data_IF_467212565155
#
_entry.id   IF_467212565155
#
_cell.length_a   1.000
_cell.length_b   1.000
_cell.length_c   1.000
_cell.angle_alpha   90.00
_cell.angle_beta   90.00
_cell.angle_gamma   90.00
#
_symmetry.space_group_name_H-M   'P 1'
#
loop_
_entity.id
_entity.type
_entity.pdbx_description
1 polymer ?
#
# COMPACT_ATOMS: atom_id res chain seq x y z
N UNK A 1 -17.32 51.24 -33.92
CA UNK A 1 -18.54 51.49 -34.86
C UNK A 1 -19.44 52.45 -33.69
N UNK A 2 -20.00 52.53 -32.54
CA UNK A 2 -21.18 53.34 -32.15
C UNK A 2 -20.76 54.92 -31.81
N UNK A 3 -19.18 54.54 -31.68
CA UNK A 3 -18.49 56.07 -31.32
C UNK A 3 -18.01 56.43 -32.12
N UNK A 4 -17.97 56.25 -33.69
CA UNK A 4 -17.54 57.08 -34.99
C UNK A 4 -19.37 57.44 -35.40
N UNK A 5 -20.24 56.48 -35.17
CA UNK A 5 -21.43 56.70 -35.92
C UNK A 5 -21.89 58.18 -35.08
N UNK A 6 -21.85 58.10 -33.75
CA UNK A 6 -22.21 59.16 -32.64
C UNK A 6 -21.73 60.62 -32.77
N UNK A 7 -20.30 60.41 -33.61
CA UNK A 7 -19.58 61.29 -33.91
C UNK A 7 -20.40 62.32 -35.03
N UNK A 8 -21.27 61.41 -36.17
CA UNK A 8 -21.69 62.22 -37.38
C UNK A 8 -23.42 62.16 -37.43
N UNK A 9 -23.77 61.51 -36.39
CA UNK A 9 -25.18 60.88 -36.98
C UNK A 9 -25.93 60.84 -35.23
N UNK A 10 -27.18 61.19 -35.49
CA UNK A 10 -28.04 60.68 -34.34
C UNK A 10 -29.37 60.32 -34.00
N UNK A 11 -29.89 59.53 -33.52
CA UNK A 11 -31.46 59.07 -33.85
C UNK A 11 -31.73 58.26 -32.41
N UNK A 12 -32.82 58.45 -32.00
CA UNK A 12 -33.53 57.19 -30.96
C UNK A 12 -33.04 55.90 -31.23
N UNK A 13 -32.03 55.18 -30.31
CA UNK A 13 -32.33 53.34 -30.18
C UNK A 13 -30.87 53.40 -31.32
N UNK A 14 -29.89 54.25 -31.91
CA UNK A 14 -28.85 54.10 -32.42
C UNK A 14 -27.76 53.01 -32.01
N UNK A 15 -27.47 52.91 -30.87
CA UNK A 15 -26.78 51.64 -30.44
C UNK A 15 -27.19 50.63 -30.47
N UNK A 16 -28.97 50.45 -30.47
CA UNK A 16 -29.11 48.95 -30.59
C UNK A 16 -29.36 48.81 -31.75
N UNK A 17 -29.56 49.90 -32.88
CA UNK A 17 -29.47 49.11 -34.40
C UNK A 17 -28.27 49.32 -34.55
N UNK A 18 -26.98 49.78 -34.13
CA UNK A 18 -25.56 49.23 -34.64
C UNK A 18 -25.54 48.22 -34.03
N UNK A 19 -25.89 47.87 -33.05
CA UNK A 19 -25.48 46.60 -32.50
C UNK A 19 -26.03 45.30 -33.25
N UNK A 20 -27.66 46.14 -33.80
CA UNK A 20 -28.11 44.62 -34.25
C UNK A 20 -27.45 44.39 -35.82
N UNK A 21 -27.51 45.42 -36.61
CA UNK A 21 -26.22 45.48 -37.65
C UNK A 21 -24.98 44.39 -37.35
N UNK A 22 -24.39 44.89 -36.79
CA UNK A 22 -23.18 44.30 -36.00
C UNK A 22 -23.35 42.42 -35.45
N UNK A 23 -24.51 41.90 -35.50
CA UNK A 23 -25.18 40.58 -35.02
C UNK A 23 -25.75 40.10 -36.36
N UNK A 24 -26.27 40.57 -36.93
CA UNK A 24 -26.80 40.09 -38.32
C UNK A 24 -25.53 40.35 -39.63
N UNK A 25 -24.20 40.51 -39.08
CA UNK A 25 -23.46 41.18 -40.19
C UNK A 25 -22.21 39.32 -39.72
N UNK A 26 -22.34 38.55 -41.01
CA UNK A 26 -21.31 37.27 -40.54
C UNK A 26 -20.00 37.62 -40.83
N UNK A 27 -19.24 38.58 -41.12
CA UNK A 27 -17.93 38.86 -40.89
C UNK A 27 -18.00 39.49 -39.59
N UNK A 28 -18.62 40.24 -38.65
CA UNK A 28 -18.41 40.63 -38.02
C UNK A 28 -18.72 39.59 -36.62
N UNK A 29 -18.92 38.76 -36.68
CA UNK A 29 -19.66 37.35 -35.97
C UNK A 29 -18.39 36.40 -36.13
N UNK A 30 -17.94 36.05 -37.23
CA UNK A 30 -16.90 35.18 -37.41
C UNK A 30 -15.32 36.17 -36.71
N UNK A 31 -15.50 37.18 -36.37
CA UNK A 31 -14.43 37.85 -35.66
C UNK A 31 -14.77 38.58 -34.43
N UNK A 32 -15.90 37.86 -34.22
CA UNK A 32 -16.29 38.08 -32.67
C UNK A 32 -15.36 37.31 -31.69
N UNK A 33 -15.10 37.74 -30.39
CA UNK A 33 -14.00 37.01 -29.09
C UNK A 33 -14.93 35.67 -28.68
N UNK A 34 -14.45 34.72 -28.70
CA UNK A 34 -14.86 33.52 -27.59
C UNK A 34 -16.15 33.48 -26.43
N UNK A 35 -17.26 33.04 -26.78
CA UNK A 35 -18.02 33.44 -25.86
C UNK A 35 -17.35 33.16 -24.50
N UNK A 36 -17.95 33.73 -22.99
CA UNK A 36 -17.28 33.74 -21.78
C UNK A 36 -16.99 32.16 -21.47
N UNK A 37 -16.20 31.29 -20.93
CA UNK A 37 -15.78 30.45 -19.87
C UNK A 37 -17.27 30.35 -19.46
N UNK A 38 -17.87 29.27 -19.52
CA UNK A 38 -19.26 29.13 -19.01
C UNK A 38 -18.37 27.94 -17.42
N UNK A 39 -19.55 28.12 -16.65
CA UNK A 39 -18.79 27.51 -15.39
C UNK A 39 -18.94 25.83 -15.54
N UNK A 40 -17.86 25.50 -14.79
CA UNK A 40 -17.52 23.72 -15.04
C UNK A 40 -18.66 23.42 -14.09
N UNK A 41 -19.18 22.50 -14.81
CA UNK A 41 -20.00 21.54 -13.95
C UNK A 41 -19.47 20.45 -13.55
N UNK A 42 -18.97 20.45 -11.91
CA UNK A 42 -18.10 19.26 -11.80
C UNK A 42 -18.57 17.98 -11.56
N UNK A 43 -17.75 16.93 -11.60
CA UNK A 43 -17.90 15.56 -11.60
C UNK A 43 -18.67 15.14 -10.39
N UNK A 44 -19.89 14.61 -10.59
CA UNK A 44 -19.89 13.50 -8.83
C UNK A 44 -18.85 12.96 -8.74
N UNK A 45 -18.73 13.09 -7.50
CA UNK A 45 -17.58 12.35 -6.55
C UNK A 45 -18.19 10.81 -6.23
N UNK A 46 -17.48 9.91 -6.96
CA UNK A 46 -17.92 8.21 -6.71
C UNK A 46 -18.18 7.96 -5.13
N UNK A 47 -18.85 7.23 -4.78
CA UNK A 47 -19.04 6.86 -3.75
C UNK A 47 -18.13 5.90 -3.00
N UNK A 48 -17.16 5.05 -4.09
CA UNK A 48 -16.02 4.04 -3.62
C UNK A 48 -14.80 3.77 -4.54
N UNK A 49 -13.81 3.98 -4.07
CA UNK A 49 -12.61 3.73 -4.68
C UNK A 49 -12.77 3.34 -5.81
N UNK A 50 -12.13 3.19 -6.99
CA UNK A 50 -12.05 2.64 -8.16
C UNK A 50 -13.28 2.38 -8.71
N UNK A 51 -14.18 3.28 -8.64
CA UNK A 51 -15.26 3.30 -9.50
C UNK A 51 -14.93 3.79 -10.86
N UNK A 52 -14.76 5.66 -10.84
CA UNK A 52 -14.12 6.46 -11.69
C UNK A 52 -12.61 6.58 -11.77
N UNK A 53 -11.55 6.36 -13.21
CA UNK A 53 -10.68 6.53 -12.94
C UNK A 53 -10.08 7.76 -14.44
N UNK A 54 -9.18 8.56 -13.90
CA UNK A 54 -8.75 9.13 -15.04
C UNK A 54 -7.46 8.94 -15.67
N UNK A 55 -7.36 8.75 -16.96
CA UNK A 55 -6.35 8.34 -16.93
C UNK A 55 -5.33 9.62 -18.37
N UNK A 56 -4.17 9.84 -18.58
CA UNK A 56 -3.46 10.98 -19.16
C UNK A 56 -1.88 9.99 -19.43
N UNK A 57 -1.32 11.12 -20.23
CA UNK A 57 0.15 11.14 -20.35
C UNK A 57 0.65 12.09 -19.90
N UNK A 58 1.85 12.02 -19.38
CA UNK A 58 2.87 12.96 -18.87
C UNK A 58 4.29 12.67 -20.14
N UNK A 59 4.17 13.60 -20.86
CA UNK A 59 5.86 13.74 -21.45
C UNK A 59 5.74 14.29 -23.00
N UNK A 60 6.62 14.16 -23.62
CA UNK A 60 8.21 13.65 -23.08
C UNK A 60 9.05 14.31 -22.16
N UNK A 61 9.90 13.38 -21.12
CA UNK A 61 9.90 14.44 -19.78
C UNK A 61 11.05 13.36 -19.28
N UNK A 62 12.33 14.07 -19.65
CA UNK A 62 13.61 13.22 -19.20
C UNK A 62 13.69 12.18 -20.14
N UNK A 63 13.56 12.13 -20.99
CA UNK A 63 13.56 11.26 -22.12
C UNK A 63 12.69 9.38 -22.47
N UNK A 64 11.66 10.49 -21.21
CA UNK A 64 10.62 9.42 -21.62
C UNK A 64 9.62 10.18 -21.16
N UNK A 65 7.79 8.79 -21.91
CA UNK A 65 6.60 9.47 -21.16
C UNK A 65 6.13 8.51 -20.04
N UNK A 66 5.27 9.06 -19.46
CA UNK A 66 4.63 8.57 -18.36
C UNK A 66 3.18 8.17 -18.15
N UNK A 67 2.64 7.51 -18.57
CA UNK A 67 0.95 6.99 -18.70
C UNK A 67 0.98 7.25 -16.42
N UNK A 68 -0.14 7.82 -16.70
CA UNK A 68 -0.70 8.06 -15.24
C UNK A 68 -2.54 7.93 -15.35
N UNK A 69 -2.80 7.69 -13.92
CA UNK A 69 -3.74 7.16 -13.96
C UNK A 69 -4.20 7.31 -12.11
N UNK A 70 -5.13 8.03 -12.17
CA UNK A 70 -5.60 8.92 -10.95
C UNK A 70 -7.67 7.88 -10.28
N UNK A 71 -7.27 7.89 -9.25
CA UNK A 71 -8.78 7.29 -9.15
C UNK A 71 -9.88 8.97 -8.62
N UNK A 72 -11.17 8.40 -8.86
CA UNK A 72 -11.30 10.50 -8.48
C UNK A 72 -12.21 10.16 -7.09
N UNK A 73 -12.58 9.10 -6.70
CA UNK A 73 -12.68 8.69 -5.16
C UNK A 73 -11.52 9.14 -4.59
N UNK A 74 -10.61 8.55 -4.25
CA UNK A 74 -9.26 8.18 -3.42
C UNK A 74 -8.38 9.33 -3.29
N UNK A 75 -8.54 9.89 -4.82
CA UNK A 75 -6.96 10.27 -5.51
C UNK A 75 -6.06 10.01 -5.59
N UNK A 76 -6.13 8.48 -5.45
CA UNK A 76 -5.05 7.72 -5.57
C UNK A 76 -4.22 7.69 -7.15
N UNK A 77 -2.84 7.52 -6.96
CA UNK A 77 -2.30 8.17 -8.83
C UNK A 77 -1.04 6.40 -8.68
N UNK A 78 -1.05 6.24 -9.84
CA UNK A 78 -0.65 5.27 -10.69
C UNK A 78 0.40 6.03 -11.48
N UNK A 79 1.69 5.42 -11.75
CA UNK A 79 2.54 6.45 -12.66
C UNK A 79 3.44 5.10 -13.33
N UNK A 80 2.93 4.88 -14.65
CA UNK A 80 4.23 3.88 -15.04
C UNK A 80 5.18 5.05 -16.19
N UNK A 81 6.36 4.51 -16.24
CA UNK A 81 6.95 4.65 -17.28
C UNK A 81 6.86 3.98 -18.80
N UNK A 82 6.97 4.77 -19.66
CA UNK A 82 6.56 4.35 -20.86
C UNK A 82 7.81 4.39 -22.17
N UNK A 83 8.70 4.01 -22.83
CA UNK A 83 9.67 4.65 -23.87
C UNK A 83 8.65 4.93 -25.01
N UNK A 84 7.36 4.21 -25.57
CA UNK A 84 6.77 4.63 -26.14
C UNK A 84 4.94 5.03 -25.98
N UNK A 85 4.66 5.42 -26.36
CA UNK A 85 3.25 5.47 -26.20
C UNK A 85 2.63 5.18 -27.43
N UNK A 86 2.06 3.78 -27.57
CA UNK A 86 1.15 2.84 -28.25
C UNK A 86 -0.44 2.37 -27.62
N UNK A 87 -1.17 2.23 -28.25
CA UNK A 87 -2.49 1.75 -27.84
C UNK A 87 -2.16 0.37 -27.34
N UNK A 88 -2.01 -0.85 -28.07
CA UNK A 88 -1.16 -2.06 -27.12
C UNK A 88 -0.44 -2.02 -25.91
N UNK A 89 0.61 -1.08 -25.81
CA UNK A 89 1.59 -1.22 -24.64
C UNK A 89 0.46 -0.51 -23.57
N UNK A 90 -0.38 0.75 -23.90
CA UNK A 90 -1.46 1.34 -22.73
C UNK A 90 -1.92 0.25 -22.65
N UNK A 91 -2.94 -0.79 -23.12
CA UNK A 91 -3.84 -1.94 -23.08
C UNK A 91 -2.93 -2.87 -21.94
N UNK A 92 -1.95 -2.92 -22.06
CA UNK A 92 -0.95 -4.13 -21.35
C UNK A 92 -0.38 -3.30 -19.97
N UNK A 93 -0.33 -2.25 -19.99
CA UNK A 93 -0.03 -1.50 -18.87
C UNK A 93 -1.40 -1.76 -17.57
N UNK A 94 -2.50 -0.76 -18.20
CA UNK A 94 -3.61 -1.07 -18.13
C UNK A 94 -4.05 -2.73 -17.36
N UNK A 95 -3.95 -3.60 -18.04
CA UNK A 95 -4.12 -4.85 -17.86
C UNK A 95 -3.61 -5.34 -16.31
N UNK A 96 -2.14 -4.69 -16.41
CA UNK A 96 -1.43 -4.75 -15.05
C UNK A 96 -1.53 -3.94 -13.89
N UNK A 97 -2.24 -3.03 -14.19
CA UNK A 97 -3.21 -2.05 -12.75
C UNK A 97 -4.21 -2.61 -12.62
N UNK A 98 -5.04 -3.83 -13.38
CA UNK A 98 -6.50 -4.03 -13.61
C UNK A 98 -6.53 -5.40 -12.38
N UNK A 99 -5.30 -6.13 -12.51
CA UNK A 99 -4.62 -7.52 -11.91
C UNK A 99 -4.65 -7.19 -10.62
N UNK A 100 -4.37 -5.73 -10.20
CA UNK A 100 -3.78 -5.65 -8.60
C UNK A 100 -5.22 -4.82 -8.00
N UNK A 101 -6.06 -4.18 -8.35
CA UNK A 101 -6.55 -2.61 -8.14
C UNK A 101 -8.09 -3.22 -8.39
N UNK A 102 -8.44 -4.69 -9.38
CA UNK A 102 -9.67 -4.85 -9.98
C UNK A 102 -9.44 -3.85 -11.30
N UNK A 103 -11.46 -4.02 -12.07
CA UNK A 103 -11.65 -3.45 -13.18
C UNK A 103 -12.33 -2.10 -13.13
N UNK A 104 -12.29 -1.10 -12.95
CA UNK A 104 -13.00 0.13 -12.47
C UNK A 104 -14.60 0.10 -13.89
N UNK A 105 -15.16 0.96 -13.60
CA UNK A 105 -16.50 1.26 -13.58
C UNK A 105 -16.74 1.89 -15.19
N UNK A 106 -15.51 3.05 -14.67
CA UNK A 106 -15.50 4.08 -15.35
C UNK A 106 -13.84 4.32 -15.99
N UNK A 107 -13.92 4.56 -16.72
CA UNK A 107 -12.53 5.62 -16.91
C UNK A 107 -12.92 6.83 -17.97
N UNK A 108 -12.33 8.06 -17.57
CA UNK A 108 -11.95 8.87 -18.30
C UNK A 108 -10.38 9.43 -19.13
N UNK A 109 -10.69 9.90 -20.47
CA UNK A 109 -9.23 10.18 -20.97
C UNK A 109 -9.04 11.51 -21.51
N UNK A 110 -8.33 12.02 -22.06
CA UNK A 110 -8.42 13.18 -23.23
C UNK A 110 -8.82 12.26 -24.54
N UNK A 111 -8.39 12.54 -25.69
CA UNK A 111 -8.96 12.60 -27.21
C UNK A 111 -7.67 12.06 -27.65
N UNK A 112 -6.27 11.77 -27.44
CA UNK A 112 -4.96 10.96 -27.32
C UNK A 112 -5.93 9.34 -28.62
N UNK A 113 -4.63 9.52 -29.81
CA UNK A 113 -4.95 8.60 -30.50
C UNK A 113 -4.86 7.48 -29.99
N UNK A 114 -4.17 6.93 -28.80
CA UNK A 114 -3.91 5.55 -28.19
C UNK A 114 -5.28 5.03 -27.34
N UNK A 115 -6.14 6.45 -27.13
CA UNK A 115 -7.73 6.43 -26.37
C UNK A 115 -8.53 6.34 -27.69
N UNK A 116 -8.77 6.96 -28.38
CA UNK A 116 -9.43 6.84 -29.78
C UNK A 116 -9.48 5.80 -30.63
N UNK A 117 -8.70 4.76 -30.34
CA UNK A 117 -8.19 3.45 -31.47
C UNK A 117 -9.20 2.79 -31.29
N UNK A 118 -9.74 1.86 -32.40
CA UNK A 118 -10.78 0.48 -31.98
C UNK A 118 -10.53 -0.19 -31.38
N UNK A 119 -9.31 -1.09 -31.44
CA UNK A 119 -8.08 -1.82 -30.12
C UNK A 119 -8.55 -1.03 -28.87
N UNK A 120 -8.49 -0.29 -28.50
CA UNK A 120 -8.22 0.40 -26.77
C UNK A 120 -10.44 0.38 -27.04
N UNK A 121 -10.79 0.62 -27.91
CA UNK A 121 -12.65 0.92 -27.28
C UNK A 121 -12.99 -0.09 -27.34
N UNK A 122 -12.33 -1.60 -27.68
CA UNK A 122 -12.54 -3.57 -28.01
C UNK A 122 -12.86 -3.58 -26.60
N UNK A 123 -11.23 -3.25 -26.32
CA UNK A 123 -11.08 -3.52 -24.63
C UNK A 123 -11.29 -3.54 -23.65
N UNK A 124 -12.02 -1.97 -23.77
CA UNK A 124 -13.15 -1.23 -23.16
C UNK A 124 -14.16 -2.10 -22.75
N UNK A 125 -15.12 -2.45 -23.77
CA UNK A 125 -16.29 -2.89 -24.42
C UNK A 125 -15.80 -4.23 -23.67
N UNK A 126 -15.08 -4.66 -24.02
CA UNK A 126 -14.69 -6.70 -23.29
C UNK A 126 -14.53 -6.49 -21.68
N UNK A 127 -14.43 -5.46 -20.99
CA UNK A 127 -14.25 -5.15 -19.82
C UNK A 127 -15.11 -4.37 -19.14
N UNK A 128 -16.71 -4.40 -19.78
CA UNK A 128 -17.68 -3.71 -19.97
C UNK A 128 -17.44 -2.21 -18.79
N UNK A 129 -15.98 -1.59 -19.39
CA UNK A 129 -15.98 -0.13 -18.81
C UNK A 129 -16.50 0.72 -19.46
N UNK A 130 -17.44 1.57 -19.05
CA UNK A 130 -17.79 3.33 -19.47
C UNK A 130 -16.42 4.26 -19.83
N UNK A 131 -15.92 4.32 -21.08
CA UNK A 131 -14.94 4.95 -21.50
C UNK A 131 -15.64 6.33 -21.80
N UNK A 132 -15.66 7.62 -21.08
CA UNK A 132 -15.67 8.95 -21.45
C UNK A 132 -14.52 10.02 -21.67
N UNK A 133 -14.71 10.45 -23.14
CA UNK A 133 -13.38 10.97 -23.64
C UNK A 133 -14.06 12.73 -23.52
N UNK A 134 -13.00 13.08 -23.43
CA UNK A 134 -13.17 14.91 -23.15
C UNK A 134 -13.64 15.44 -24.46
N UNK A 135 -14.62 16.65 -24.39
CA UNK A 135 -14.97 17.06 -25.49
C UNK A 135 -13.53 17.71 -26.04
N UNK A 136 -13.90 17.67 -27.70
CA UNK A 136 -12.04 18.71 -28.38
C UNK A 136 -12.24 19.52 -27.92
N UNK A 137 -11.26 20.28 -27.59
CA UNK A 137 -10.73 21.99 -26.96
C UNK A 137 -10.75 21.86 -25.51
N UNK A 138 -11.67 21.02 -24.66
CA UNK A 138 -12.39 21.21 -23.30
C UNK A 138 -11.45 20.40 -22.51
N UNK A 139 -10.56 20.64 -21.87
CA UNK A 139 -9.35 19.60 -21.30
C UNK A 139 -9.68 19.58 -20.04
N UNK A 140 -10.67 20.41 -19.68
CA UNK A 140 -11.13 20.64 -18.29
C UNK A 140 -11.60 19.52 -17.94
N UNK A 141 -12.35 18.56 -18.58
CA UNK A 141 -13.20 17.54 -18.35
C UNK A 141 -12.30 16.44 -17.79
N UNK A 142 -11.00 16.49 -17.81
CA UNK A 142 -9.83 15.27 -17.77
C UNK A 142 -8.58 16.06 -16.27
N UNK A 143 -9.65 17.19 -16.16
CA UNK A 143 -8.69 17.94 -15.14
C UNK A 143 -7.92 17.57 -13.73
N UNK A 144 -8.35 16.38 -13.37
CA UNK A 144 -8.20 15.59 -12.24
C UNK A 144 -6.99 14.93 -12.80
N UNK A 145 -6.34 14.13 -13.80
CA UNK A 145 -5.43 13.59 -14.10
C UNK A 145 -4.27 14.81 -14.72
N UNK A 146 -4.81 15.91 -15.66
CA UNK A 146 -4.06 16.84 -15.83
C UNK A 146 -2.88 17.45 -14.68
N UNK A 147 -3.96 17.78 -13.63
CA UNK A 147 -3.72 18.69 -12.09
C UNK A 147 -2.58 17.77 -11.89
N UNK A 148 -2.88 16.17 -11.49
CA UNK A 148 -1.62 14.97 -11.43
C UNK A 148 -0.33 15.45 -11.95
N UNK A 149 -0.41 15.57 -13.14
CA UNK A 149 0.66 15.62 -14.61
C UNK A 149 1.04 16.44 -14.12
N UNK A 150 0.91 17.86 -13.57
CA UNK A 150 1.68 19.04 -13.27
C UNK A 150 2.31 18.71 -11.84
N UNK A 151 1.47 18.34 -10.63
CA UNK A 151 2.54 18.20 -10.12
C UNK A 151 3.48 17.09 -10.07
N UNK A 152 3.16 16.02 -10.39
CA UNK A 152 3.93 14.99 -10.89
C UNK A 152 5.29 15.64 -11.56
N UNK A 153 5.33 16.15 -12.50
CA UNK A 153 6.59 16.80 -13.20
C UNK A 153 7.42 17.97 -12.56
N UNK A 154 6.69 18.71 -11.62
CA UNK A 154 7.13 19.51 -10.40
C UNK A 154 7.70 18.91 -10.05
N UNK A 155 7.37 18.01 -8.96
CA UNK A 155 8.28 17.17 -7.90
C UNK A 155 9.21 16.31 -8.56
N UNK A 156 9.23 16.03 -9.74
CA UNK A 156 10.48 15.21 -10.26
C UNK A 156 10.79 16.26 -10.82
N UNK A 157 11.02 17.43 -11.60
CA UNK A 157 12.40 18.22 -11.51
C UNK A 157 12.37 18.78 -10.26
N UNK A 158 12.12 19.28 -9.16
CA UNK A 158 12.68 19.78 -8.28
C UNK A 158 14.23 18.09 -7.43
N UNK A 159 13.51 17.10 -7.83
CA UNK A 159 14.88 16.31 -7.77
C UNK A 159 16.27 15.60 -8.97
N UNK A 160 16.17 16.36 -9.53
CA UNK A 160 16.80 16.68 -10.77
C UNK A 160 18.22 17.06 -10.46
N UNK A 161 18.84 17.13 -9.26
CA UNK A 161 19.97 17.43 -9.11
C UNK A 161 19.99 15.84 -8.11
N UNK A 162 19.06 15.96 -7.34
CA UNK A 162 19.31 13.84 -6.52
C UNK A 162 20.17 12.87 -7.86
N UNK A 163 21.14 12.47 -7.36
CA UNK A 163 21.77 11.07 -7.88
C UNK A 163 20.60 9.58 -7.72
N UNK A 164 19.77 9.70 -7.65
CA UNK A 164 18.99 8.16 -7.41
C UNK A 164 18.53 8.37 -8.73
N UNK A 165 18.13 7.26 -9.27
CA UNK A 165 17.46 6.44 -10.57
C UNK A 165 16.01 7.10 -10.58
N UNK A 166 15.53 7.15 -12.40
CA UNK A 166 14.10 8.29 -11.79
C UNK A 166 13.23 6.65 -11.71
N UNK A 167 13.53 5.76 -11.28
CA UNK A 167 12.26 4.89 -10.57
C UNK A 167 12.25 4.85 -9.14
N UNK A 168 12.98 4.84 -8.39
CA UNK A 168 13.32 5.26 -7.30
C UNK A 168 12.75 6.85 -6.58
N UNK A 169 12.97 7.88 -7.40
CA UNK A 169 12.60 9.32 -7.57
C UNK A 169 10.86 9.20 -7.72
N UNK A 170 10.45 8.29 -8.61
CA UNK A 170 8.97 7.76 -9.19
C UNK A 170 8.29 7.24 -7.74
N UNK A 171 8.93 6.26 -7.23
CA UNK A 171 8.19 5.34 -5.67
C UNK A 171 8.42 6.09 -4.50
N UNK A 172 9.32 7.18 -4.68
CA UNK A 172 9.62 8.28 -3.26
C UNK A 172 8.54 8.95 -3.86
N UNK A 173 8.43 9.64 -4.93
CA UNK A 173 7.06 10.81 -4.85
C UNK A 173 5.57 10.14 -4.31
N UNK A 174 5.54 9.11 -5.18
CA UNK A 174 4.33 8.03 -5.31
C UNK A 174 4.31 7.82 -3.50
N UNK A 175 4.89 7.18 -2.85
CA UNK A 175 5.18 7.02 -1.33
C UNK A 175 4.53 8.39 -0.69
N UNK A 176 5.51 9.33 -0.71
CA UNK A 176 4.52 10.65 -0.21
C UNK A 176 3.28 11.33 -1.05
N UNK A 177 3.39 11.31 -2.07
CA UNK A 177 2.05 12.10 -2.10
C UNK A 177 0.52 10.73 -1.65
N UNK A 178 0.47 9.44 -2.10
CA UNK A 178 -0.28 8.51 -1.21
C UNK A 178 -0.73 8.96 0.16
N UNK A 179 0.56 9.27 0.74
CA UNK A 179 0.30 9.59 2.09
C UNK A 179 0.35 10.98 2.92
N UNK A 180 -0.27 11.68 2.00
CA UNK A 180 0.02 13.43 2.19
C UNK A 180 -1.79 13.41 2.51
N UNK A 181 -2.38 14.16 3.16
CA UNK A 181 -3.66 14.85 2.57
C UNK A 181 -4.75 15.90 1.64
N UNK A 182 -5.12 15.18 1.24
CA UNK A 182 -5.38 15.81 -0.53
C UNK A 182 -6.17 17.04 0.29
N UNK A 183 -6.25 18.27 -0.68
CA UNK A 183 -6.59 19.67 -0.55
C UNK A 183 -8.10 19.35 -0.40
N UNK A 184 -8.72 18.58 -1.51
CA UNK A 184 -10.20 18.18 -1.76
C UNK A 184 -10.82 17.80 -0.55
N UNK A 185 -10.04 16.27 -0.13
CA UNK A 185 -10.79 15.29 0.66
C UNK A 185 -10.17 15.55 2.25
N UNK A 186 -9.18 16.15 2.38
CA UNK A 186 -8.50 16.23 3.36
C UNK A 186 -7.92 14.83 4.45
N UNK A 187 -8.17 14.32 3.63
CA UNK A 187 -8.25 12.74 3.99
C UNK A 187 -7.01 12.36 2.51
N UNK A 188 -5.62 11.46 3.01
CA UNK A 188 -4.56 11.08 2.02
C UNK A 188 -5.09 9.63 1.33
N UNK A 189 -4.82 10.13 0.15
CA UNK A 189 -5.25 8.84 -0.72
C UNK A 189 -5.32 7.65 -0.35
N UNK A 190 -3.67 7.38 0.58
CA UNK A 190 -3.86 5.66 0.77
C UNK A 190 -4.81 5.36 1.89
N UNK A 191 -5.34 6.15 3.07
CA UNK A 191 -6.61 6.21 3.58
C UNK A 191 -8.08 5.74 2.86
N UNK A 192 -8.13 6.82 1.84
CA UNK A 192 -9.38 5.95 1.31
C UNK A 192 -9.67 5.21 0.10
N UNK A 193 -8.30 4.62 -0.11
CA UNK A 193 -7.84 3.46 -1.24
C UNK A 193 -7.76 2.53 -0.98
N UNK A 194 -6.82 2.29 0.22
CA UNK A 194 -6.48 0.77 0.83
C UNK A 194 -6.81 0.69 2.17
N UNK A 195 -7.69 1.61 2.89
CA UNK A 195 -7.95 1.64 4.53
C UNK A 195 -7.22 2.46 5.10
N UNK A 196 -5.81 2.28 5.47
CA UNK A 196 -4.55 2.56 6.35
C UNK A 196 -3.49 3.48 5.53
N UNK A 197 -3.13 4.46 6.43
CA UNK A 197 -1.54 4.97 6.05
C UNK A 197 -0.75 3.75 5.90
N UNK A 198 0.39 4.30 4.54
CA UNK A 198 1.26 3.29 4.39
C UNK A 198 2.49 3.86 5.27
N UNK A 199 3.10 2.83 5.60
CA UNK A 199 4.39 3.01 6.28
C UNK A 199 5.32 3.84 5.81
N UNK A 200 5.92 4.66 6.55
CA UNK A 200 6.79 5.98 5.76
C UNK A 200 8.19 5.37 7.08
N UNK A 201 9.31 6.44 6.30
CA UNK A 201 10.32 6.68 7.20
C UNK A 201 10.21 7.06 8.34
N UNK A 202 9.64 7.94 8.22
CA UNK A 202 8.97 9.08 9.38
C UNK A 202 8.12 8.35 10.72
N UNK A 203 7.12 7.24 10.30
CA UNK A 203 7.17 6.49 11.15
C UNK A 203 7.32 5.76 12.65
N UNK A 204 9.15 5.62 11.96
CA UNK A 204 9.93 5.45 12.66
C UNK A 204 10.43 6.66 13.93
N UNK A 205 10.02 7.71 14.06
CA UNK A 205 9.73 8.69 14.82
C UNK A 205 9.05 8.64 15.96
N UNK A 206 8.11 8.06 15.06
CA UNK A 206 6.72 7.69 16.84
C UNK A 206 7.44 6.72 17.18
N UNK A 207 6.65 6.90 18.62
CA UNK A 207 7.13 5.93 19.37
C UNK A 207 6.01 4.91 19.09
N UNK A 208 6.54 3.54 19.52
CA UNK A 208 5.77 2.33 19.49
C UNK A 208 4.71 1.81 20.71
N UNK A 209 3.86 2.17 20.21
CA UNK A 209 2.72 1.35 20.88
C UNK A 209 2.36 -0.03 21.40
N UNK A 210 3.26 -0.84 20.49
CA UNK A 210 3.55 -1.97 21.14
C UNK A 210 4.35 -1.78 22.51
N UNK A 211 5.30 -1.28 22.74
CA UNK A 211 5.93 -1.44 23.82
C UNK A 211 5.02 -0.48 25.14
N UNK A 212 3.65 0.15 24.91
CA UNK A 212 2.68 0.49 25.36
C UNK A 212 1.77 -1.11 26.58
N UNK A 213 1.22 -1.69 25.13
CA UNK A 213 0.57 -2.34 24.85
C UNK A 213 1.00 -3.93 25.86
N UNK A 214 2.48 -4.66 25.87
CA UNK A 214 3.61 -5.09 26.11
C UNK A 214 3.42 -4.98 27.69
N UNK A 215 3.67 -3.69 28.28
CA UNK A 215 3.56 -3.29 29.86
C UNK A 215 2.09 -3.46 30.36
N UNK A 216 1.49 -2.69 29.35
CA UNK A 216 -0.22 -3.09 30.09
C UNK A 216 -0.65 -4.47 30.28
N UNK A 217 0.14 -5.20 29.12
CA UNK A 217 -0.56 -7.19 29.19
C UNK A 217 0.16 -7.37 30.37
N UNK A 218 1.66 -7.39 30.43
CA UNK A 218 2.65 -7.52 31.51
C UNK A 218 1.59 -6.95 32.82
N UNK A 219 1.29 -5.62 33.06
CA UNK A 219 0.94 -5.47 34.71
C UNK A 219 -0.72 -6.24 34.63
N UNK A 220 -1.38 -6.33 34.09
CA UNK A 220 -2.76 -6.92 33.73
C UNK A 220 -2.27 -8.60 33.96
N UNK A 221 -1.29 -9.12 33.53
CA UNK A 221 -0.49 -10.21 33.85
C UNK A 221 -0.08 -10.81 35.43
N UNK A 222 0.63 -10.09 35.64
CA UNK A 222 1.15 -9.73 37.30
C UNK A 222 0.21 -9.12 38.43
N UNK A 223 -0.83 -8.40 37.64
CA UNK A 223 -1.82 -7.95 39.09
C UNK A 223 -3.03 -9.13 38.82
N UNK A 224 -2.25 -10.21 38.35
CA UNK A 224 -3.45 -11.32 38.79
C UNK A 224 -2.61 -12.19 39.84
N UNK A 225 -2.46 -12.73 40.82
CA UNK A 225 -2.05 -13.33 41.98
C UNK A 225 -1.37 -14.86 41.19
N UNK A 226 -0.73 -14.70 40.34
CA UNK A 226 0.08 -15.66 39.76
C UNK A 226 1.38 -16.08 40.55
N UNK A 227 1.39 -17.01 40.79
CA UNK A 227 2.97 -17.56 41.11
C UNK A 227 3.84 -17.37 40.14
N UNK A 228 5.18 -17.13 40.34
CA UNK A 228 6.02 -16.62 39.42
C UNK A 228 6.04 -17.83 38.34
N UNK A 229 6.57 -17.06 37.02
CA UNK A 229 6.89 -18.62 36.26
C UNK A 229 8.10 -19.35 36.29
N UNK A 230 7.99 -20.63 36.86
CA UNK A 230 9.23 -21.55 37.45
C UNK A 230 9.86 -21.46 35.76
N UNK A 231 10.98 -21.74 36.03
CA UNK A 231 12.08 -21.72 35.21
C UNK A 231 12.76 -23.18 34.88
N UNK A 232 12.60 -23.65 33.80
CA UNK A 232 13.29 -24.84 33.52
C UNK A 232 14.92 -24.60 32.81
N UNK A 233 15.18 -25.83 32.62
CA UNK A 233 16.12 -26.04 32.06
C UNK A 233 16.24 -27.52 31.36
N UNK A 234 16.70 -27.69 30.05
CA UNK A 234 16.85 -28.89 29.61
C UNK A 234 17.86 -29.95 30.12
N UNK A 235 17.60 -30.87 30.08
CA UNK A 235 18.07 -32.05 31.19
C UNK A 235 17.38 -31.59 32.68
N UNK A 236 16.26 -30.80 33.31
CA UNK A 236 15.96 -31.15 34.58
C UNK A 236 14.72 -32.29 34.73
N UNK A 237 14.99 -32.89 35.55
CA UNK A 237 13.72 -33.90 36.31
C UNK A 237 12.44 -33.52 36.58
N UNK A 238 11.63 -33.44 35.88
CA UNK A 238 10.54 -33.03 35.92
C UNK A 238 9.34 -34.19 36.13
N UNK A 239 8.05 -33.47 37.00
CA UNK A 239 7.04 -34.62 36.81
C UNK A 239 6.18 -33.94 36.40
N UNK A 240 5.21 -34.53 35.14
CA UNK A 240 4.37 -34.01 34.16
C UNK A 240 2.91 -34.54 34.40
N UNK A 241 1.51 -33.67 33.87
CA UNK A 241 0.70 -34.17 34.02
C UNK A 241 0.15 -35.15 32.93
N UNK A 242 -0.43 -35.86 33.35
CA UNK A 242 -0.99 -37.07 32.17
C UNK A 242 -2.85 -36.81 32.23
N UNK A 243 -3.23 -36.48 31.49
CA UNK A 243 -4.35 -36.55 31.32
C UNK A 243 -5.26 -37.39 30.71
N UNK A 244 -4.72 -38.35 30.24
CA UNK A 244 -5.71 -39.59 30.12
C UNK A 244 -5.67 -40.76 31.23
N UNK A 245 -4.58 -40.72 31.80
CA UNK A 245 -4.79 -41.46 33.44
C UNK A 245 -4.87 -40.46 34.43
N UNK A 246 -5.07 -39.29 34.62
CA UNK A 246 -5.11 -38.32 35.39
C UNK A 246 -3.89 -38.45 36.82
N UNK A 247 -2.80 -38.80 36.56
CA UNK A 247 -1.88 -38.95 36.98
C UNK A 247 -0.42 -38.54 36.46
N UNK A 248 0.68 -38.48 37.63
CA UNK A 248 1.82 -37.57 37.27
C UNK A 248 2.61 -38.38 36.77
N UNK A 249 3.21 -38.08 35.83
CA UNK A 249 4.44 -39.33 34.90
C UNK A 249 5.43 -38.55 35.61
N UNK A 250 7.07 -39.14 35.70
CA UNK A 250 8.35 -38.49 35.51
C UNK A 250 9.23 -38.44 34.63
N UNK A 251 9.42 -37.81 33.76
CA UNK A 251 9.96 -37.39 32.84
C UNK A 251 11.10 -36.61 33.01
N UNK A 252 12.03 -35.85 32.09
CA UNK A 252 13.24 -35.09 31.93
C UNK A 252 12.99 -34.31 30.87
N UNK A 253 12.70 -33.34 31.00
CA UNK A 253 13.23 -31.86 30.00
C UNK A 253 14.01 -32.02 28.80
N UNK A 254 13.23 -32.60 27.30
CA UNK A 254 14.45 -32.21 26.57
C UNK A 254 14.70 -31.05 25.59
N UNK A 255 13.44 -30.31 25.65
CA UNK A 255 14.02 -28.85 24.67
C UNK A 255 12.74 -27.99 25.46
N UNK A 256 13.29 -26.77 25.56
CA UNK A 256 12.26 -25.25 25.69
C UNK A 256 11.70 -25.37 23.78
N UNK A 257 10.25 -24.87 24.18
CA UNK A 257 9.77 -24.26 22.83
C UNK A 257 9.53 -23.29 22.56
N UNK A 258 9.62 -22.26 23.78
CA UNK A 258 9.42 -21.17 23.83
C UNK A 258 9.18 -20.44 25.93
N UNK A 259 8.59 -19.50 25.98
CA UNK A 259 8.98 -18.92 27.57
C UNK A 259 8.09 -19.73 28.52
N UNK A 260 6.91 -20.52 27.82
CA UNK A 260 6.38 -21.07 28.39
C UNK A 260 5.46 -22.47 27.87
N UNK A 261 6.87 -22.81 27.31
CA UNK A 261 6.28 -24.57 26.86
C UNK A 261 7.83 -25.24 26.31
N UNK A 262 7.51 -26.75 27.20
CA UNK A 262 8.71 -27.17 27.00
C UNK A 262 8.16 -28.69 26.01
N UNK A 263 9.21 -29.43 25.85
CA UNK A 263 9.15 -31.28 25.20
C UNK A 263 9.98 -31.66 26.79
N UNK A 264 9.29 -32.40 27.05
CA UNK A 264 9.07 -33.27 27.98
C UNK A 264 9.21 -34.92 27.52
N UNK A 265 10.55 -35.82 27.85
CA UNK A 265 11.04 -37.14 27.71
C UNK A 265 10.31 -38.21 28.75
N UNK A 266 9.70 -38.37 28.51
CA UNK A 266 8.76 -39.53 29.73
C UNK A 266 9.36 -40.57 29.77
N UNK A 267 9.59 -41.01 31.28
CA UNK A 267 10.01 -42.33 31.55
C UNK A 267 9.50 -43.62 30.53
N UNK A 268 8.80 -43.57 29.94
CA UNK A 268 8.44 -44.35 28.83
C UNK A 268 9.19 -44.05 27.37
N UNK A 269 9.35 -43.11 27.12
CA UNK A 269 10.53 -42.75 26.35
C UNK A 269 9.37 -41.69 25.03
N UNK A 270 8.26 -41.62 25.49
CA UNK A 270 6.97 -40.72 24.60
C UNK A 270 7.65 -39.00 24.91
N UNK A 271 7.71 -38.79 23.89
CA UNK A 271 8.10 -37.07 24.05
C UNK A 271 6.17 -36.64 24.38
N UNK A 272 6.37 -35.76 24.83
CA UNK A 272 5.19 -34.68 25.40
C UNK A 272 5.23 -33.39 25.14
N UNK A 273 4.59 -32.10 24.55
CA UNK A 273 4.42 -31.22 24.53
C UNK A 273 3.83 -30.63 25.99
N UNK A 274 4.50 -29.80 26.98
CA UNK A 274 3.71 -29.06 27.70
C UNK A 274 3.76 -27.93 28.12
N UNK A 275 2.49 -27.31 28.46
CA UNK A 275 2.75 -26.36 29.28
C UNK A 275 3.53 -26.04 30.89
N UNK A 276 4.69 -24.64 31.28
CA UNK A 276 4.85 -24.87 32.70
C UNK A 276 3.82 -25.49 33.88
N UNK A 277 2.91 -24.84 33.42
CA UNK A 277 1.84 -24.79 34.66
C UNK A 277 1.47 -26.72 34.77
N UNK A 278 1.68 -27.38 33.87
CA UNK A 278 1.26 -28.73 33.72
C UNK A 278 2.85 -29.56 34.17
N UNK A 279 3.82 -29.27 34.67
CA UNK A 279 4.94 -29.34 34.91
C UNK A 279 5.47 -29.46 35.92
N UNK A 280 6.35 -30.02 36.94
CA UNK A 280 6.64 -29.52 38.73
C UNK A 280 8.54 -30.01 38.49
N UNK A 281 8.83 -29.09 38.91
CA UNK A 281 10.44 -29.91 39.46
C UNK A 281 10.40 -30.99 40.31
N UNK A 282 11.24 -31.58 40.08
CA UNK A 282 11.02 -33.04 41.11
C UNK A 282 12.50 -33.64 41.01
N UNK A 283 13.69 -33.11 42.55
CA UNK A 283 14.25 -33.78 43.06
C UNK A 283 14.60 -35.20 42.97
N UNK A 284 13.31 -36.01 42.95
CA UNK A 284 13.41 -37.75 43.22
C UNK A 284 14.32 -37.97 42.04
N UNK A 285 15.05 -38.60 42.36
CA UNK A 285 15.76 -39.28 41.23
C UNK A 285 15.29 -40.77 41.40
N UNK A 286 14.23 -41.51 40.74
CA UNK A 286 13.58 -42.51 40.62
C UNK A 286 14.94 -43.83 41.04
N UNK A 287 14.90 -44.86 41.90
CA UNK A 287 15.48 -46.09 41.77
C UNK A 287 14.73 -46.86 41.42
N UNK A 288 15.01 -47.01 40.38
CA UNK A 288 14.41 -48.34 39.18
C UNK A 288 14.46 -49.56 39.91
N UNK A 289 13.37 -49.87 40.58
CA UNK A 289 13.04 -51.15 41.02
C UNK A 289 11.78 -51.51 40.15
N UNK A 290 12.51 -52.39 38.90
CA UNK A 290 11.80 -53.53 38.03
C UNK A 290 10.62 -54.44 38.66
N UNK A 291 9.12 -53.84 38.47
CA UNK A 291 8.41 -54.98 38.85
C UNK A 291 7.42 -55.21 37.68
N UNK A 292 7.88 -56.20 37.09
CA UNK A 292 7.00 -56.64 35.42
C UNK A 292 5.72 -56.53 36.06
N UNK A 293 4.77 -56.24 35.63
CA UNK A 293 3.59 -56.28 35.44
C UNK A 293 3.21 -56.09 34.15
N UNK A 294 3.09 -57.36 33.34
CA UNK A 294 2.63 -57.96 32.02
C UNK A 294 1.09 -56.59 31.95
N UNK A 295 0.93 -56.26 30.92
CA UNK A 295 -0.08 -55.36 30.21
C UNK A 295 -0.63 -55.96 28.78
N UNK A 296 -1.35 -56.64 28.68
CA UNK A 296 -2.06 -57.39 27.50
C UNK A 296 -2.33 -55.73 26.41
N UNK A 297 -1.65 -56.36 25.35
CA UNK A 297 -2.20 -55.55 24.23
C UNK A 297 -3.34 -55.46 23.53
N UNK A 298 -4.09 -54.67 24.09
CA UNK A 298 -5.54 -54.44 23.12
C UNK A 298 -5.19 -53.74 21.85
N UNK A 299 -4.98 -54.08 20.78
CA UNK A 299 -5.45 -53.58 19.68
C UNK A 299 -6.47 -52.86 19.36
N UNK A 300 -6.94 -51.94 19.01
CA UNK A 300 -7.77 -51.71 18.05
C UNK A 300 -7.61 -51.68 16.61
N UNK A 301 -8.49 -52.21 15.92
CA UNK A 301 -8.75 -52.46 14.52
C UNK A 301 -8.66 -51.43 13.82
N UNK A 302 -8.17 -50.56 12.71
CA UNK A 302 -9.21 -50.17 11.76
C UNK A 302 -10.12 -50.30 11.14
N UNK A 303 -10.44 -49.83 10.26
CA UNK A 303 -10.24 -48.45 8.98
C UNK A 303 -11.11 -47.36 9.03
N UNK A 304 -10.75 -46.72 7.75
CA UNK A 304 -11.55 -46.59 6.71
C UNK A 304 -10.38 -45.30 5.67
N UNK A 305 -10.24 -46.28 4.77
CA UNK A 305 -10.01 -46.40 3.20
C UNK A 305 -10.64 -44.99 2.47
N UNK A 306 -10.21 -44.09 2.88
CA UNK A 306 -10.78 -43.37 1.17
C UNK A 306 -9.64 -43.21 0.17
N UNK A 307 -9.54 -43.56 -1.15
CA UNK A 307 -8.95 -43.72 -2.10
C UNK A 307 -9.07 -42.53 -2.84
N UNK A 308 -8.30 -41.92 -3.48
CA UNK A 308 -8.33 -40.59 -4.44
C UNK A 308 -7.10 -40.96 -5.69
N UNK A 309 -7.87 -41.45 -6.78
CA UNK A 309 -6.88 -42.00 -8.03
C UNK A 309 -5.79 -41.17 -8.34
N UNK A 310 -4.40 -41.72 -8.45
CA UNK A 310 -3.31 -40.78 -9.25
C UNK A 310 -3.75 -41.66 -10.89
N UNK A 311 -3.33 -40.24 -11.57
CA UNK A 311 -3.37 -40.01 -13.09
C UNK A 311 -2.39 -40.25 -13.02
N UNK A 312 -1.09 -40.97 -14.04
CA UNK A 312 0.32 -40.95 -14.47
C UNK A 312 -0.20 -40.17 -15.44
N UNK A 313 1.34 -39.42 -15.97
CA UNK A 313 2.13 -39.86 -17.35
C UNK A 313 3.35 -38.77 -17.88
N UNK A 314 4.33 -39.42 -17.02
CA UNK A 314 5.05 -39.83 -17.93
C UNK A 314 6.23 -38.45 -19.05
N UNK A 315 7.32 -38.48 -18.39
CA UNK A 315 8.27 -38.63 -19.02
C UNK A 315 9.46 -37.26 -19.33
N UNK A 316 10.57 -37.71 -18.59
CA UNK A 316 11.77 -37.10 -19.45
C UNK A 316 12.91 -36.14 -19.84
N UNK A 317 13.80 -35.85 -19.23
CA UNK A 317 14.73 -35.43 -19.84
C UNK A 317 16.01 -34.12 -19.12
N UNK A 318 16.82 -35.18 -18.67
CA UNK A 318 18.10 -34.61 -18.82
C UNK A 318 18.44 -33.26 -19.31
N UNK A 319 19.54 -32.29 -18.92
CA UNK A 319 21.05 -33.00 -18.02
C UNK A 319 21.67 -31.24 -17.69
N UNK A 320 22.45 -31.82 -16.96
CA UNK A 320 23.97 -31.08 -16.41
C UNK A 320 24.02 -29.37 -16.65
N UNK A 321 24.52 -28.55 -15.45
CA UNK A 321 25.88 -28.13 -15.34
C UNK A 321 26.16 -27.56 -14.02
N UNK A 322 26.84 -28.05 -13.23
CA UNK A 322 27.69 -27.05 -12.43
C UNK A 322 27.99 -25.72 -12.54
N UNK A 323 28.25 -24.88 -12.00
CA UNK A 323 29.18 -24.03 -11.72
C UNK A 323 29.50 -23.39 -10.26
N UNK A 324 30.00 -23.66 -9.33
CA UNK A 324 30.34 -22.90 -8.01
C UNK A 324 31.42 -22.21 -8.09
N UNK A 325 31.44 -21.07 -7.94
CA UNK A 325 32.51 -19.80 -7.73
C UNK A 325 32.25 -19.44 -6.28
N UNK A 326 33.14 -19.55 -5.39
CA UNK A 326 33.06 -19.18 -3.89
C UNK A 326 34.02 -17.61 -4.55
N UNK A 327 33.32 -16.38 -3.54
CA UNK A 327 34.26 -15.42 -3.22
C UNK A 327 34.84 -14.69 -2.25
N UNK A 328 35.27 -15.05 -1.64
CA UNK A 328 35.78 -14.37 -0.53
C UNK A 328 36.36 -12.82 -0.08
N UNK A 329 36.14 -11.81 0.09
CA UNK A 329 36.86 -10.59 0.25
C UNK A 329 36.43 -10.16 2.03
N UNK A 330 37.55 -10.50 2.49
CA UNK A 330 38.43 -9.73 3.58
C UNK A 330 37.69 -8.57 3.52
N UNK A 331 37.38 -7.88 5.04
CA UNK A 331 37.46 -6.31 5.19
C UNK A 331 37.98 -6.29 6.67
N UNK A 332 38.65 -5.22 6.54
CA UNK A 332 39.88 -5.12 7.77
C UNK A 332 38.97 -4.44 8.62
N UNK A 333 39.40 -4.49 9.98
CA UNK A 333 38.61 -3.98 11.25
C UNK A 333 39.61 -2.48 11.03
N UNK A 334 39.04 -1.20 10.72
CA UNK A 334 39.47 0.17 11.65
C UNK A 334 38.89 0.70 12.72
N UNK A 335 39.65 0.52 13.86
CA UNK A 335 38.61 0.93 15.24
C UNK A 335 39.40 2.74 15.25
N UNK A 336 38.71 3.63 14.80
CA UNK A 336 38.63 5.65 15.06
C UNK A 336 37.52 5.60 16.40
N UNK A 337 38.04 5.62 17.51
CA UNK A 337 37.49 7.09 18.48
C UNK A 337 37.64 8.55 17.86
N UNK A 338 36.43 8.98 18.06
CA UNK A 338 36.08 9.94 18.03
C UNK A 338 34.84 10.03 19.00
N UNK A 339 34.89 10.71 19.85
CA UNK A 339 34.27 11.12 21.14
C UNK A 339 33.98 13.00 20.38
N UNK A 340 32.84 12.79 19.47
CA UNK A 340 32.19 14.11 19.24
C UNK A 340 30.83 14.20 20.79
N UNK A 341 31.09 15.54 21.30
CA UNK A 341 30.02 16.37 21.55
C UNK A 341 28.63 16.47 20.97
N UNK A 342 27.64 15.70 21.38
CA UNK A 342 26.60 15.96 21.22
C UNK A 342 25.91 17.25 21.28
N UNK A 343 26.06 18.56 20.77
CA UNK A 343 25.35 20.15 20.62
C UNK A 343 23.79 19.81 21.10
N UNK A 344 22.96 19.94 21.83
CA UNK A 344 21.65 19.57 22.78
C UNK A 344 21.12 21.21 21.83
N UNK A 345 19.81 21.13 20.65
CA UNK A 345 19.71 21.99 20.02
C UNK A 345 18.43 22.81 21.73
N UNK A 346 18.78 24.06 21.19
CA UNK A 346 17.57 25.36 21.91
C UNK A 346 16.45 24.50 22.27
N UNK A 347 15.54 24.68 23.45
CA UNK A 347 14.17 24.31 23.55
C UNK A 347 13.40 25.38 23.15
N UNK A 348 12.58 25.40 22.47
CA UNK A 348 11.74 26.19 21.84
C UNK A 348 10.99 26.68 22.74
N UNK A 349 10.70 27.34 23.38
CA UNK A 349 9.73 28.07 24.05
C UNK A 349 8.45 28.19 23.34
N UNK A 350 7.35 27.47 23.28
CA UNK A 350 5.67 27.38 23.18
C UNK A 350 5.21 28.50 23.75
N UNK A 351 4.70 29.66 23.24
CA UNK A 351 4.10 31.05 23.56
C UNK A 351 2.97 30.44 22.93
N UNK A 352 1.67 30.67 23.88
CA UNK A 352 0.60 29.87 23.18
C UNK A 352 -0.21 31.59 22.78
N UNK A 353 -1.25 30.71 21.13
CA UNK A 353 -1.15 32.11 20.76
C UNK A 353 -2.53 33.19 21.52
N UNK A 354 -2.46 34.29 21.45
CA UNK A 354 -3.26 35.29 22.22
C UNK A 354 -4.11 35.10 20.90
N UNK A 355 -5.83 35.19 21.61
CA UNK A 355 -6.95 34.99 21.39
C UNK A 355 -7.25 36.52 20.74
N UNK A 356 -7.27 37.19 20.20
CA UNK A 356 -8.36 37.90 19.64
C UNK A 356 -9.67 37.55 19.87
N UNK A 357 -9.95 38.20 21.01
CA UNK A 357 -11.31 38.61 21.16
C UNK A 357 -11.80 39.74 20.38
N UNK A 358 -12.46 39.75 19.33
CA UNK A 358 -13.02 41.19 19.27
C UNK A 358 -14.31 41.22 19.56
N UNK A 359 -14.22 42.31 20.06
CA UNK A 359 -15.79 43.13 21.13
C UNK A 359 -16.27 43.86 19.94
N UNK A 360 -17.53 43.18 19.86
CA UNK A 360 -19.22 44.52 19.40
C UNK A 360 -19.69 44.55 20.32
#
# INVERSE_FOLDING_TARGET
MKSLARSYVWWPGIDSDIERLAKECADCQKQQNNPGKVYVHPWEWPSAPWQRVHIDFAGPFLDQNFFILVDAHSKWPEVIPMKRITTARTIEVLRTIFSRNGIPEQIVSDNGPQFTSAEFGQFMRNNAIRHYKSAPYHPATNGLAERFVQTFKRSIKSMKHDSMSLNKKIANFLLQYRNTPHTTTNESPAKLFVGRQLRSRLDLIRPNIQGKVDRANMNSAFGKKGKPVPSFNPGDHVIVRDYRGNKWINGTIESLLGPLNCTVKTDFGSLWKRHVDQIRKTECRNKTEFSETRYEERVPVTPCTISVPCNDTVSTGNDHNNVSESVSADIESESTDHNAEIKRYPTRERKAPKRLIEEM
#
